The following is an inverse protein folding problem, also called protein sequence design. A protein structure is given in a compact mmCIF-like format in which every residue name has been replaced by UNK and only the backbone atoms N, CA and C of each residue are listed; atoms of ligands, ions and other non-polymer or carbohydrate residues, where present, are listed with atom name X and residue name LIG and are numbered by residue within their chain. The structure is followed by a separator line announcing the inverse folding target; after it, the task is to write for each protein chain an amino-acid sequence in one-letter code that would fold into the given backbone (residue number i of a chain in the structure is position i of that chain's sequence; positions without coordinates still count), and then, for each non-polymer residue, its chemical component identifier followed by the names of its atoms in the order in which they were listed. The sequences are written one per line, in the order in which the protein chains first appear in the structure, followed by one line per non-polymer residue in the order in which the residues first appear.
data_IF_647959361151
#
_entry.id   IF_647959361151
#
_cell.length_a   1.000
_cell.length_b   1.000
_cell.length_c   1.000
_cell.angle_alpha   90.00
_cell.angle_beta   90.00
_cell.angle_gamma   90.00
#
_symmetry.space_group_name_H-M   'P 1'
#
loop_
_entity.id
_entity.type
_entity.pdbx_description
1 polymer ?
#
# COMPACT_ATOMS: atom_id res chain seq x y z
N UNK A 1 1.26 52.19 16.61
CA UNK A 1 2.04 50.93 15.95
C UNK A 1 1.51 49.37 16.92
N UNK A 2 -0.04 49.60 17.55
CA UNK A 2 -0.58 48.80 18.54
C UNK A 2 -1.36 48.04 17.55
N UNK A 3 -1.95 48.23 16.47
CA UNK A 3 -2.91 47.86 15.46
C UNK A 3 -1.83 46.59 14.19
N UNK A 4 -0.98 46.82 14.57
CA UNK A 4 0.28 45.87 13.73
C UNK A 4 0.10 44.34 14.00
N UNK A 5 -0.02 44.32 15.57
CA UNK A 5 0.12 42.88 16.23
C UNK A 5 -0.71 42.21 16.60
N UNK A 6 -2.43 42.87 16.52
CA UNK A 6 -3.36 42.49 16.46
C UNK A 6 -3.50 41.53 15.45
N UNK A 7 -3.19 41.62 13.76
CA UNK A 7 -3.46 40.65 12.90
C UNK A 7 -2.62 40.19 12.67
N UNK A 8 -1.57 39.82 13.31
CA UNK A 8 -0.31 38.29 13.80
C UNK A 8 -0.92 37.73 14.64
N UNK A 9 -1.73 37.77 15.41
CA UNK A 9 -2.43 36.70 17.13
C UNK A 9 -3.37 36.27 16.04
N UNK A 10 -4.66 37.23 15.14
CA UNK A 10 -5.35 36.23 14.61
C UNK A 10 -4.64 35.69 12.93
N UNK A 11 -3.84 35.52 12.51
CA UNK A 11 -3.28 34.53 11.83
C UNK A 11 -2.32 33.39 12.14
N UNK A 12 -2.51 33.23 13.55
CA UNK A 12 -1.67 32.19 14.30
C UNK A 12 -2.92 30.87 14.57
N UNK A 13 -3.98 31.80 15.15
CA UNK A 13 -5.65 30.92 15.77
C UNK A 13 -5.63 30.13 13.92
N UNK A 14 -5.89 30.45 13.12
CA UNK A 14 -6.41 29.68 11.50
C UNK A 14 -5.40 28.50 11.59
N UNK A 15 -4.50 28.75 11.53
CA UNK A 15 -3.46 27.14 11.04
C UNK A 15 -3.56 26.38 12.49
N UNK A 16 -4.08 26.49 13.47
CA UNK A 16 -5.06 25.45 14.17
C UNK A 16 -6.05 25.66 14.26
N UNK A 17 -6.97 25.25 12.94
CA UNK A 17 -8.21 24.33 12.29
C UNK A 17 -7.60 23.21 11.86
N UNK A 18 -7.95 22.44 13.14
CA UNK A 18 -7.54 20.88 13.55
C UNK A 18 -7.97 20.13 11.95
N UNK A 19 -6.31 20.15 11.19
CA UNK A 19 -6.97 18.60 10.30
C UNK A 19 -6.99 17.80 12.03
N UNK A 20 -8.44 17.17 11.77
CA UNK A 20 -8.84 15.79 12.57
C UNK A 20 -8.32 14.77 11.83
N UNK A 21 -6.72 14.63 11.97
CA UNK A 21 -6.03 13.49 11.46
C UNK A 21 -7.06 12.59 12.51
N UNK A 22 -7.83 11.59 11.54
CA UNK A 22 -8.27 10.73 12.49
C UNK A 22 -7.24 9.77 12.53
N UNK A 23 -6.62 9.89 13.85
CA UNK A 23 -6.03 9.19 15.08
C UNK A 23 -6.76 7.55 15.11
N UNK A 24 -6.44 6.64 14.62
CA UNK A 24 -7.48 5.58 14.48
C UNK A 24 -8.13 5.36 15.76
N UNK A 25 -9.24 5.48 16.29
CA UNK A 25 -10.21 5.37 17.62
C UNK A 25 -9.45 3.86 17.48
N UNK A 26 -8.80 3.86 19.00
CA UNK A 26 -8.60 2.56 20.17
C UNK A 26 -10.05 1.58 20.06
N UNK A 27 -10.05 0.73 20.44
CA UNK A 27 -11.17 -0.41 20.42
C UNK A 27 -12.77 0.02 20.72
N UNK A 28 -13.28 0.40 20.00
CA UNK A 28 -14.84 0.51 20.16
C UNK A 28 -15.00 -1.03 20.52
N UNK A 29 -15.48 -1.68 21.24
CA UNK A 29 -15.95 -2.96 21.30
C UNK A 29 -17.05 -3.30 20.75
N UNK A 30 -17.13 -2.31 18.89
CA UNK A 30 -17.81 -3.09 18.05
C UNK A 30 -16.89 -4.28 17.33
N UNK A 31 -17.66 -5.18 17.30
CA UNK A 31 -17.58 -6.36 16.57
C UNK A 31 -17.07 -6.50 15.44
N UNK A 32 -15.33 -6.34 14.84
CA UNK A 32 -15.10 -5.92 13.53
C UNK A 32 -15.86 -7.55 12.51
N UNK A 33 -15.91 -7.10 11.66
CA UNK A 33 -16.58 -8.18 10.20
C UNK A 33 -16.67 -8.08 9.20
N UNK A 34 -15.63 -8.58 9.11
CA UNK A 34 -14.57 -8.31 7.65
C UNK A 34 -15.51 -8.85 6.39
N UNK A 35 -15.87 -8.14 5.55
CA UNK A 35 -16.46 -8.60 4.57
C UNK A 35 -15.66 -8.52 2.66
N UNK A 36 -16.05 -9.19 2.28
CA UNK A 36 -15.00 -9.17 0.71
C UNK A 36 -15.36 -7.49 -0.29
N UNK A 37 -15.82 -7.01 0.70
CA UNK A 37 -16.09 -5.44 0.23
C UNK A 37 -15.58 -4.38 0.88
N UNK A 38 -15.10 -4.88 2.10
CA UNK A 38 -14.31 -4.25 3.39
C UNK A 38 -13.28 -3.95 3.68
N UNK A 39 -12.21 -4.82 3.18
CA UNK A 39 -10.95 -5.05 3.10
C UNK A 39 -10.12 -5.17 2.51
N UNK A 40 -8.89 -4.93 1.96
CA UNK A 40 -7.66 -5.24 1.61
C UNK A 40 -6.54 -6.08 2.46
N UNK A 41 -5.94 -7.20 1.76
CA UNK A 41 -4.81 -8.02 2.25
C UNK A 41 -3.22 -7.16 1.89
N UNK A 42 -2.62 -6.85 2.67
CA UNK A 42 -0.95 -6.01 2.10
C UNK A 42 -0.47 -6.72 1.21
N UNK A 43 -0.36 -8.19 1.53
CA UNK A 43 0.59 -9.30 1.16
C UNK A 43 0.05 -9.24 -0.20
N UNK A 44 -1.14 -9.23 -0.94
CA UNK A 44 -1.79 -9.74 -2.25
C UNK A 44 -1.60 -8.22 -3.22
N UNK A 45 -2.07 -7.17 -2.42
CA UNK A 45 -1.81 -5.89 -2.96
C UNK A 45 -0.15 -5.62 -3.99
N UNK A 46 0.74 -6.11 -2.25
CA UNK A 46 2.07 -5.84 -2.78
C UNK A 46 2.72 -7.48 -3.86
N UNK A 47 2.26 -8.54 -3.79
CA UNK A 47 2.24 -9.49 -4.72
C UNK A 47 2.08 -8.59 -6.20
N UNK A 48 0.94 -7.85 -6.21
CA UNK A 48 0.49 -7.27 -7.71
C UNK A 48 1.32 -6.29 -7.69
N UNK A 49 1.62 -5.53 -7.37
CA UNK A 49 2.87 -4.48 -7.28
C UNK A 49 3.87 -5.08 -7.96
N UNK A 50 4.68 -6.37 -7.26
CA UNK A 50 5.95 -6.96 -7.47
C UNK A 50 5.69 -6.94 -9.00
N UNK A 51 4.92 -7.91 -9.08
CA UNK A 51 4.41 -8.56 -10.48
C UNK A 51 4.11 -7.98 -11.29
N UNK A 52 3.90 -6.37 -11.56
CA UNK A 52 3.79 -5.33 -12.69
C UNK A 52 4.87 -4.95 -12.94
N UNK A 53 6.14 -4.86 -11.81
CA UNK A 53 7.18 -4.29 -12.07
C UNK A 53 8.41 -5.12 -12.80
N UNK A 54 8.09 -6.71 -12.33
CA UNK A 54 8.58 -7.66 -12.64
C UNK A 54 8.49 -7.63 -14.57
N UNK A 55 6.66 -7.09 -14.78
CA UNK A 55 6.19 -7.24 -16.07
C UNK A 55 7.29 -5.68 -17.02
N UNK A 56 7.30 -4.83 -16.12
CA UNK A 56 8.00 -3.36 -16.71
C UNK A 56 9.42 -3.71 -16.92
N UNK A 57 10.04 -4.47 -16.04
CA UNK A 57 11.45 -4.66 -16.20
C UNK A 57 11.84 -6.22 -17.19
N UNK A 58 10.85 -6.77 -17.42
CA UNK A 58 10.92 -7.77 -18.74
C UNK A 58 10.40 -6.80 -20.34
N UNK A 59 9.82 -5.47 -20.17
CA UNK A 59 9.76 -4.85 -21.23
C UNK A 59 10.81 -4.16 -21.60
N UNK A 60 11.47 -3.69 -20.62
CA UNK A 60 12.62 -2.53 -20.68
C UNK A 60 14.50 -3.43 -21.04
N UNK A 61 13.94 -4.80 -20.81
CA UNK A 61 15.34 -5.58 -20.61
C UNK A 61 15.10 -6.15 -22.10
N UNK A 62 13.96 -6.41 -22.90
CA UNK A 62 13.57 -6.70 -24.38
C UNK A 62 14.14 -6.09 -25.15
N UNK A 63 13.92 -4.15 -24.98
CA UNK A 63 13.85 -2.92 -25.26
C UNK A 63 15.82 -3.21 -25.32
N UNK A 64 16.40 -3.06 -24.16
CA UNK A 64 17.93 -2.64 -24.54
C UNK A 64 18.60 -3.60 -25.54
N UNK A 65 17.88 -5.49 -25.29
CA UNK A 65 18.80 -6.40 -25.74
C UNK A 65 18.57 -6.20 -27.31
N UNK A 66 17.72 -5.10 -28.08
CA UNK A 66 18.23 -5.15 -29.46
C UNK A 66 18.82 -3.54 -29.84
N UNK A 67 20.02 -3.46 -29.11
CA UNK A 67 20.40 -2.21 -28.89
C UNK A 67 21.51 -3.12 -29.69
N UNK A 68 22.02 -2.74 -31.10
CA UNK A 68 23.24 -3.12 -31.93
C UNK A 68 24.61 -3.08 -31.28
N UNK A 69 25.39 -4.26 -31.62
CA UNK A 69 27.03 -4.50 -30.80
C UNK A 69 27.68 -3.45 -31.12
N UNK A 70 27.57 -3.12 -31.93
CA UNK A 70 28.34 -2.19 -32.55
C UNK A 70 28.05 -0.55 -32.58
N UNK A 71 26.83 -0.35 -31.73
CA UNK A 71 26.80 1.01 -31.25
C UNK A 71 27.55 1.28 -30.13
N UNK A 72 28.25 2.95 -30.23
CA UNK A 72 28.41 3.12 -28.99
C UNK A 72 27.43 3.32 -27.39
N UNK A 73 26.17 3.01 -27.59
CA UNK A 73 25.66 2.69 -26.50
C UNK A 73 25.51 1.42 -26.04
N UNK A 74 26.31 0.20 -26.25
CA UNK A 74 25.92 -1.22 -26.45
C UNK A 74 26.15 -1.75 -25.01
N UNK A 75 27.58 -0.85 -24.82
CA UNK A 75 28.12 -1.65 -23.07
C UNK A 75 26.78 -0.65 -21.93
N UNK A 76 26.82 0.16 -22.06
CA UNK A 76 25.58 0.90 -21.13
C UNK A 76 24.22 0.20 -21.43
N UNK A 77 23.83 0.02 -22.64
CA UNK A 77 22.76 -0.68 -22.40
C UNK A 77 22.72 -2.07 -21.70
N UNK A 78 24.19 -3.27 -21.54
CA UNK A 78 24.15 -4.14 -21.27
C UNK A 78 23.74 -4.08 -19.82
N UNK A 79 25.48 -3.04 -19.47
CA UNK A 79 25.07 -2.58 -17.88
C UNK A 79 23.57 -2.43 -17.16
N UNK A 80 22.75 -1.82 -17.52
CA UNK A 80 21.42 -1.60 -17.42
C UNK A 80 20.59 -2.45 -17.59
N UNK A 81 20.97 -3.70 -18.82
CA UNK A 81 20.39 -5.34 -18.89
C UNK A 81 20.61 -6.06 -17.21
N UNK A 82 21.91 -6.02 -17.07
CA UNK A 82 22.20 -6.71 -15.84
C UNK A 82 21.76 -5.84 -14.63
N UNK A 83 21.87 -4.63 -14.13
CA UNK A 83 21.04 -4.12 -13.17
C UNK A 83 19.64 -4.58 -13.08
N UNK A 84 18.97 -4.37 -14.35
CA UNK A 84 17.17 -4.91 -14.10
C UNK A 84 17.32 -6.57 -14.05
N UNK A 85 18.09 -7.47 -14.40
CA UNK A 85 18.11 -8.73 -14.38
C UNK A 85 18.25 -8.93 -12.99
N UNK A 86 19.19 -8.03 -12.46
CA UNK A 86 19.60 -8.17 -10.82
C UNK A 86 18.12 -7.90 -9.37
N UNK A 87 17.67 -6.34 -10.10
CA UNK A 87 16.46 -5.72 -9.47
C UNK A 87 15.01 -6.97 -9.47
N UNK A 88 14.47 -7.86 -10.79
CA UNK A 88 13.95 -8.93 -10.71
C UNK A 88 14.22 -10.00 -9.97
N UNK A 89 15.48 -10.28 -9.80
CA UNK A 89 15.67 -11.30 -9.25
C UNK A 89 15.99 -11.39 -7.51
N UNK A 90 15.62 -9.94 -7.43
CA UNK A 90 15.38 -9.52 -5.65
C UNK A 90 13.58 -9.32 -5.74
N UNK A 91 12.90 -9.17 -6.96
CA UNK A 91 11.78 -9.21 -6.67
C UNK A 91 10.60 -10.50 -6.63
N UNK A 92 11.24 -11.42 -7.05
CA UNK A 92 11.21 -12.89 -7.26
C UNK A 92 10.96 -13.79 -6.02
N UNK A 93 12.52 -13.10 -5.08
CA UNK A 93 12.53 -14.05 -3.83
C UNK A 93 12.01 -13.30 -3.03
N UNK A 94 11.20 -11.51 -3.26
CA UNK A 94 10.65 -11.11 -2.40
C UNK A 94 9.01 -11.97 -1.97
N UNK A 95 9.20 -12.20 -3.35
CA UNK A 95 7.05 -12.86 -3.94
C UNK A 95 7.43 -14.32 -3.51
N UNK A 96 8.51 -15.01 -3.09
CA UNK A 96 8.51 -16.37 -2.56
C UNK A 96 8.56 -16.56 -1.12
N UNK A 97 8.43 -15.41 -0.65
CA UNK A 97 8.44 -15.31 0.99
C UNK A 97 7.26 -14.86 2.06
N UNK A 98 6.36 -14.22 0.49
CA UNK A 98 5.50 -13.71 0.89
C UNK A 98 4.31 -14.85 1.41
N UNK A 99 3.57 -14.65 2.43
CA UNK A 99 2.25 -15.49 2.89
C UNK A 99 1.06 -15.42 2.33
N UNK A 100 0.32 -16.29 1.95
CA UNK A 100 -0.65 -16.44 1.26
C UNK A 100 -1.92 -16.38 2.48
N UNK A 101 -3.13 -14.95 2.38
CA UNK A 101 -3.98 -14.92 3.38
C UNK A 101 -5.07 -16.04 3.26
N UNK A 102 -4.74 -16.56 2.28
CA UNK A 102 -5.80 -18.13 1.53
C UNK A 102 -5.13 -19.15 2.42
N UNK A 103 -3.42 -19.32 2.27
CA UNK A 103 -2.88 -20.68 3.14
C UNK A 103 -3.21 -20.45 4.11
N UNK A 104 -3.32 -19.43 5.30
CA UNK A 104 -3.53 -19.30 6.81
C UNK A 104 -4.43 -19.71 6.68
N UNK A 105 -5.81 -18.83 6.25
CA UNK A 105 -7.24 -19.06 6.91
C UNK A 105 -7.95 -19.58 5.53
N UNK A 106 -8.32 -20.80 5.60
CA UNK A 106 -9.26 -21.26 5.39
C UNK A 106 -10.70 -20.98 5.59
N UNK A 107 -11.84 -20.08 5.04
CA UNK A 107 -12.84 -19.76 4.91
C UNK A 107 -13.34 -18.28 5.27
N UNK A 108 -11.86 -17.18 5.51
CA UNK A 108 -12.12 -15.34 5.10
C UNK A 108 -12.62 -15.86 3.82
N UNK A 109 -13.33 -14.18 4.12
CA UNK A 109 -14.23 -13.36 3.00
C UNK A 109 -12.99 -13.69 1.84
N UNK A 110 -12.80 -13.59 0.60
CA UNK A 110 -11.49 -13.10 -0.17
C UNK A 110 -11.63 -11.97 -0.31
N UNK A 111 -11.21 -11.09 -0.18
CA UNK A 111 -11.20 -9.31 -0.64
C UNK A 111 -11.15 -9.21 -2.06
N UNK A 112 -12.58 -8.88 -2.50
CA UNK A 112 -12.68 -8.98 -3.92
C UNK A 112 -11.81 -10.54 -4.75
N UNK A 113 -12.89 -11.00 -5.85
CA UNK A 113 -12.03 -11.93 -6.41
C UNK A 113 -10.84 -11.02 -7.76
N UNK A 114 -9.93 -11.32 -7.40
CA UNK A 114 -8.73 -10.38 -8.37
C UNK A 114 -8.07 -12.01 -9.47
N UNK A 115 -8.92 -12.01 -10.60
CA UNK A 115 -8.21 -12.20 -12.24
C UNK A 115 -8.84 -10.93 -12.74
N UNK A 116 -7.55 -9.96 -13.27
CA UNK A 116 -7.94 -8.46 -14.59
C UNK A 116 -8.48 -7.38 -13.66
N UNK A 117 -7.84 -7.03 -12.70
CA UNK A 117 -7.74 -6.02 -11.87
C UNK A 117 -8.99 -5.34 -12.15
N UNK A 118 -10.26 -5.43 -11.39
CA UNK A 118 -11.52 -5.08 -11.36
C UNK A 118 -11.77 -5.01 -9.78
N UNK A 119 -11.25 -4.78 -8.81
CA UNK A 119 -11.87 -4.11 -7.52
C UNK A 119 -11.40 -3.33 -6.83
N UNK A 120 -11.92 -1.76 -6.59
CA UNK A 120 -11.99 -1.37 -5.60
C UNK A 120 -13.34 -1.27 -4.57
N UNK A 121 -12.45 -1.73 -3.38
CA UNK A 121 -13.69 -2.53 -2.21
C UNK A 121 -14.88 -1.51 -2.46
N UNK A 122 -15.99 -1.78 -2.38
CA UNK A 122 -17.23 -0.51 -2.59
C UNK A 122 -17.27 0.48 -1.29
N UNK A 123 -16.80 -0.56 -0.21
CA UNK A 123 -16.64 0.49 1.05
C UNK A 123 -15.00 0.25 1.60
N UNK A 124 -14.22 0.67 1.38
CA UNK A 124 -13.49 0.23 1.84
C UNK A 124 -12.81 0.96 3.15
N UNK A 125 -12.98 0.01 4.31
CA UNK A 125 -12.57 0.44 5.84
C UNK A 125 -11.16 -0.11 6.21
N UNK A 126 -10.87 -1.45 6.04
CA UNK A 126 -9.69 -2.33 6.73
C UNK A 126 -8.47 -2.67 5.62
N UNK A 127 -7.46 -2.38 6.32
CA UNK A 127 -5.97 -3.25 5.78
C UNK A 127 -5.62 -4.91 6.38
N UNK A 128 -5.54 -5.45 6.41
CA UNK A 128 -4.94 -6.63 6.65
C UNK A 128 -3.76 -6.94 6.72
N UNK A 129 -2.79 -7.38 8.07
CA UNK A 129 -1.30 -7.22 7.93
C UNK A 129 -0.95 -8.60 8.29
N UNK A 130 -0.46 -9.84 8.26
CA UNK A 130 0.31 -10.41 8.93
C UNK A 130 0.72 -9.84 10.47
N UNK A 131 0.91 -10.83 11.70
CA UNK A 131 1.49 -10.56 13.32
C UNK A 131 2.63 -9.84 13.02
N UNK A 132 3.25 -10.98 12.09
CA UNK A 132 4.75 -10.46 12.10
C UNK A 132 5.36 -9.22 11.86
N UNK A 133 4.73 -8.09 11.44
CA UNK A 133 4.73 -6.89 10.80
C UNK A 133 4.47 -6.06 12.23
N UNK A 134 5.64 -5.41 12.19
CA UNK A 134 6.27 -4.59 13.64
C UNK A 134 5.27 -2.96 13.37
N UNK A 135 5.14 -2.13 12.20
CA UNK A 135 4.69 -0.74 11.78
C UNK A 135 4.11 -1.49 10.81
N UNK A 136 2.89 -0.64 10.53
CA UNK A 136 2.30 -0.02 9.23
C UNK A 136 1.81 1.19 8.81
N UNK A 137 1.99 1.44 8.28
CA UNK A 137 0.99 3.31 7.68
C UNK A 137 0.48 2.71 6.49
N UNK A 138 -0.51 3.40 6.36
CA UNK A 138 -1.53 3.44 4.84
C UNK A 138 -1.96 4.50 4.32
N UNK A 139 -1.78 5.12 3.26
CA UNK A 139 -2.24 6.26 2.79
C UNK A 139 -2.93 5.69 1.83
N UNK A 140 -4.84 6.28 1.34
CA UNK A 140 -5.29 6.22 0.17
C UNK A 140 -5.24 7.68 -0.42
N UNK A 141 -5.48 7.20 -1.74
CA UNK A 141 -5.84 9.27 -1.95
C UNK A 141 -6.80 8.51 -3.17
N UNK A 142 -7.28 9.92 -4.10
CA UNK A 142 -8.06 9.66 -5.31
C UNK A 142 -6.99 9.80 -6.15
N UNK A 143 -7.81 10.23 -7.53
CA UNK A 143 -7.24 9.86 -8.64
C UNK A 143 -6.73 11.42 -8.53
N UNK A 144 -6.98 12.57 -7.75
CA UNK A 144 -6.38 13.89 -8.48
C UNK A 144 -5.45 14.12 -7.05
N UNK A 145 -5.35 13.04 -6.41
CA UNK A 145 -3.89 13.47 -5.40
C UNK A 145 -4.05 13.26 -3.75
N UNK A 146 -5.98 13.58 -3.72
CA UNK A 146 -6.45 13.92 -2.24
C UNK A 146 -6.02 13.13 -1.55
N UNK A 147 -5.94 13.18 -0.25
CA UNK A 147 -6.25 12.13 0.80
C UNK A 147 -7.72 11.77 1.40
N UNK A 148 -7.68 10.62 1.25
CA UNK A 148 -9.07 9.79 1.43
C UNK A 148 -9.06 9.36 3.03
N UNK A 149 -7.72 8.81 3.49
CA UNK A 149 -7.75 8.05 4.85
C UNK A 149 -6.19 7.75 4.82
N UNK A 150 -6.29 7.81 6.07
CA UNK A 150 -4.72 7.46 6.34
C UNK A 150 -4.84 6.65 7.92
N UNK A 151 -4.10 5.54 8.12
CA UNK A 151 -4.06 5.17 9.31
C UNK A 151 -2.64 4.51 9.43
N UNK A 152 -2.26 4.39 10.97
CA UNK A 152 -0.45 4.24 11.20
C UNK A 152 -0.62 2.68 12.35
N UNK A 153 -1.91 2.75 13.28
CA UNK A 153 -2.11 1.72 14.24
C UNK A 153 -2.37 0.53 13.85
N UNK A 154 -1.45 -0.40 13.90
CA UNK A 154 -2.02 -1.99 13.86
C UNK A 154 -2.24 -2.11 15.22
N UNK A 155 -3.78 -3.17 15.01
CA UNK A 155 -4.50 -3.54 16.26
C UNK A 155 -4.57 -4.77 15.95
N UNK A 156 -4.13 -6.30 16.58
CA UNK A 156 -4.71 -7.65 16.56
C UNK A 156 -5.88 -7.81 16.72
N UNK A 157 -5.69 -9.00 15.53
CA UNK A 157 -7.19 -9.32 14.61
C UNK A 157 -7.72 -10.15 15.66
N UNK A 158 -9.00 -10.08 16.60
CA UNK A 158 -9.80 -10.35 17.55
C UNK A 158 -9.70 -12.05 16.85
N UNK A 159 -9.97 -12.93 17.43
CA UNK A 159 -9.61 -14.46 17.37
C UNK A 159 -8.12 -14.89 16.72
N UNK A 160 -7.47 -14.40 16.16
CA UNK A 160 -6.52 -14.30 15.34
C UNK A 160 -5.22 -13.17 15.48
N UNK A 161 -4.89 -13.14 16.64
CA UNK A 161 -4.42 -11.92 17.15
C UNK A 161 -2.56 -12.38 16.94
N UNK A 162 -2.12 -13.79 16.70
CA UNK A 162 -1.10 -14.54 16.73
C UNK A 162 -1.10 -14.44 15.23
N UNK A 163 -1.65 -13.89 14.21
CA UNK A 163 -1.50 -14.58 12.50
C UNK A 163 -1.82 -12.50 12.24
N UNK A 164 -2.49 -12.72 12.26
CA UNK A 164 -3.40 -11.36 11.77
C UNK A 164 -3.60 -9.85 12.87
N UNK A 165 -3.28 -8.96 12.26
CA UNK A 165 -3.60 -7.31 12.63
C UNK A 165 -4.14 -6.63 11.45
N UNK A 166 -5.03 -5.69 12.03
CA UNK A 166 -5.33 -4.88 11.36
C UNK A 166 -4.69 -3.16 11.02
N UNK A 167 -4.78 -2.35 10.41
CA UNK A 167 -5.27 -0.88 9.82
C UNK A 167 -6.57 -0.93 10.11
N UNK A 168 -7.10 0.48 10.40
CA UNK A 168 -8.71 1.01 10.66
C UNK A 168 -8.38 2.52 9.61
N UNK A 169 -9.17 2.81 8.55
CA UNK A 169 -9.33 3.64 7.65
C UNK A 169 -10.71 4.58 7.86
N UNK A 170 -10.83 5.62 7.48
CA UNK A 170 -11.69 6.51 7.44
C UNK A 170 -12.64 5.35 5.73
N UNK A 171 -13.78 5.53 5.99
CA UNK A 171 -14.85 4.53 5.39
C UNK A 171 -14.80 5.20 3.93
N UNK A 172 -14.21 4.59 2.84
CA UNK A 172 -13.79 4.68 1.75
C UNK A 172 -15.14 4.02 0.98
N UNK A 173 -15.49 5.18 0.23
CA UNK A 173 -17.37 4.70 -0.70
C UNK A 173 -17.38 5.37 -1.79
N UNK A 174 -17.89 4.01 -3.23
CA UNK A 174 -18.01 4.77 -4.61
C UNK A 174 -16.89 5.82 -5.14
N UNK A 175 -15.65 5.13 -4.92
CA UNK A 175 -14.46 5.43 -5.96
C UNK A 175 -14.27 4.74 -7.00
N UNK A 176 -13.76 5.03 -8.34
CA UNK A 176 -13.66 4.58 -9.57
C UNK A 176 -12.15 3.94 -9.61
N UNK A 177 -11.47 4.94 -9.21
CA UNK A 177 -10.17 4.44 -8.98
C UNK A 177 -9.46 5.18 -7.35
N UNK A 178 -8.47 4.16 -6.60
CA UNK A 178 -7.83 5.18 -5.89
C UNK A 178 -6.25 4.07 -6.19
N UNK A 179 -5.58 5.34 -5.36
CA UNK A 179 -4.03 5.02 -5.06
C UNK A 179 -3.82 4.46 -3.47
N UNK A 180 -3.04 3.64 -2.76
CA UNK A 180 -2.50 2.74 -1.70
C UNK A 180 -1.40 2.83 -1.58
N UNK A 181 -0.81 3.74 -0.66
CA UNK A 181 0.84 3.46 -0.50
C UNK A 181 0.99 3.00 0.74
N UNK A 182 1.18 1.54 0.92
CA UNK A 182 1.93 1.19 2.14
C UNK A 182 3.05 1.37 2.30
N UNK A 183 3.24 1.91 3.58
CA UNK A 183 4.59 1.28 4.16
C UNK A 183 4.68 0.59 5.54
N UNK A 184 5.98 -0.55 5.72
CA UNK A 184 5.63 -1.14 7.10
C UNK A 184 6.99 -2.05 7.23
N UNK A 185 7.43 -2.48 8.26
CA UNK A 185 8.21 -2.50 8.75
C UNK A 185 8.26 -4.05 9.59
N UNK A 186 8.89 -5.06 9.42
CA UNK A 186 9.04 -6.68 9.76
C UNK A 186 9.33 -6.85 11.27
N UNK A 187 9.22 -7.82 11.40
CA UNK A 187 9.89 -8.55 12.83
C UNK A 187 11.43 -8.29 12.57
N UNK A 188 12.31 -8.00 11.54
CA UNK A 188 13.54 -8.42 11.56
C UNK A 188 13.55 -6.80 11.18
N UNK A 189 13.34 -5.62 11.11
CA UNK A 189 13.56 -4.72 10.73
C UNK A 189 13.64 -4.07 9.51
N UNK A 190 13.32 -4.87 8.68
CA UNK A 190 13.52 -4.95 6.88
C UNK A 190 12.18 -3.70 6.65
N UNK A 191 12.51 -3.04 6.23
CA UNK A 191 11.20 -1.78 5.87
C UNK A 191 11.32 -1.93 4.33
N UNK A 192 9.86 -2.08 3.97
CA UNK A 192 9.27 -1.99 2.66
C UNK A 192 7.92 -1.06 2.50
N UNK A 193 8.18 -0.35 1.13
CA UNK A 193 7.24 1.00 0.56
C UNK A 193 6.98 0.42 -0.64
N UNK A 194 5.45 0.66 -0.78
CA UNK A 194 5.13 0.44 -2.46
C UNK A 194 3.83 1.28 -2.51
N UNK A 195 3.56 1.52 -3.85
CA UNK A 195 2.03 1.86 -4.08
C UNK A 195 1.44 1.05 -5.14
N UNK A 196 -0.15 1.17 -5.41
CA UNK A 196 -0.66 0.54 -6.01
C UNK A 196 -1.92 1.16 -6.05
N UNK A 197 -2.43 1.02 -7.27
CA UNK A 197 -3.52 1.58 -8.28
C UNK A 197 -4.53 0.85 -8.46
N UNK A 198 -5.74 0.71 -7.34
CA UNK A 198 -6.79 -0.25 -8.18
C UNK A 198 -7.63 0.43 -9.28
N UNK A 199 -8.73 -0.15 -9.79
CA UNK A 199 -9.66 0.35 -10.34
C UNK A 199 -10.64 -0.24 -10.65
N UNK A 200 -11.84 0.40 -10.94
CA UNK A 200 -13.23 -0.49 -11.22
C UNK A 200 -13.18 -0.78 -12.72
#
# INVERSE_FOLDING_TARGET
MKTKLFFIILLFVSLTSCVKDYYGGGPSKEEIVLTSENYLYEGDLEKYFIEDEILSIDAKVEKLKKVPTDSPDYKDAQAQVNQLEEEKSSYEVRLSEMINLSAVLKGFPIPCDLPNGKCVPVRLEFFLFNAFITKAEVLVKDVEGKILGVSATLIPFPEFESELQYLKIPVIENQDQISIIISKMDALGNESIFETKLKN
#
